data_IF_912205865486
#
_entry.id   IF_912205865486
#
_cell.length_a   1.000
_cell.length_b   1.000
_cell.length_c   1.000
_cell.angle_alpha   90.00
_cell.angle_beta   90.00
_cell.angle_gamma   90.00
#
_symmetry.space_group_name_H-M   'P 1'
#
loop_
_entity.id
_entity.type
_entity.pdbx_description
1 polymer ?
#
# COMPACT_ATOMS: atom_id res chain seq x y z
N UNK A 1 -10.66 -5.33 16.67
CA UNK A 1 -10.75 -4.21 15.68
C UNK A 1 -11.87 -3.12 16.31
N UNK A 2 -12.64 -4.05 17.24
CA UNK A 2 -13.78 -3.06 18.14
C UNK A 2 -13.48 -1.34 17.95
N UNK A 3 -14.90 -1.07 17.19
CA UNK A 3 -14.81 0.64 16.83
C UNK A 3 -13.41 1.31 16.12
N UNK A 4 -13.10 0.38 15.23
CA UNK A 4 -11.79 0.92 14.22
C UNK A 4 -12.33 1.94 13.50
N UNK A 5 -13.44 2.35 12.78
CA UNK A 5 -14.17 3.02 12.05
C UNK A 5 -13.87 5.01 12.87
N UNK A 6 -14.39 4.65 14.14
CA UNK A 6 -14.12 6.17 14.79
C UNK A 6 -12.51 6.42 15.12
N UNK A 7 -11.51 5.37 15.42
CA UNK A 7 -9.87 5.64 15.55
C UNK A 7 -9.50 6.03 14.28
N UNK A 8 -10.25 5.56 12.75
CA UNK A 8 -9.60 5.49 11.90
C UNK A 8 -9.75 7.13 11.42
N UNK A 9 -11.36 7.85 11.68
CA UNK A 9 -11.85 9.14 11.41
C UNK A 9 -10.88 9.62 12.65
N UNK A 10 -10.47 9.31 14.18
CA UNK A 10 -9.93 10.59 15.13
C UNK A 10 -8.49 10.81 14.08
N UNK A 11 -7.84 9.32 13.80
CA UNK A 11 -6.44 9.28 13.43
C UNK A 11 -6.46 10.15 12.21
N UNK A 12 -7.04 10.27 11.39
CA UNK A 12 -7.16 11.21 10.11
C UNK A 12 -7.36 12.39 10.48
N UNK A 13 -7.87 13.16 11.52
CA UNK A 13 -7.40 14.58 12.13
C UNK A 13 -6.58 14.92 12.10
N UNK A 14 -5.87 14.41 12.31
CA UNK A 14 -3.81 15.00 12.04
C UNK A 14 -3.74 15.38 10.65
N UNK A 15 -3.80 14.71 9.17
CA UNK A 15 -3.91 14.78 8.04
C UNK A 15 -4.27 16.05 7.68
N UNK A 16 -3.54 16.89 6.81
CA UNK A 16 -4.08 17.71 6.54
C UNK A 16 -4.69 17.94 5.04
N UNK A 17 -5.46 18.82 4.44
CA UNK A 17 -6.10 18.88 3.03
C UNK A 17 -4.83 18.94 2.19
N UNK A 18 -3.93 19.17 2.02
CA UNK A 18 -3.27 18.59 0.68
C UNK A 18 -1.89 17.27 1.26
N UNK A 19 -2.36 16.67 2.20
CA UNK A 19 -1.43 15.76 2.25
C UNK A 19 -1.93 14.41 1.49
N UNK A 20 -0.96 13.52 0.88
CA UNK A 20 -1.21 12.48 0.39
C UNK A 20 -1.16 11.24 1.03
N UNK A 21 -2.01 10.88 1.46
CA UNK A 21 -1.96 9.12 2.08
C UNK A 21 -2.18 7.77 1.51
N UNK A 22 -1.21 7.04 1.67
CA UNK A 22 -0.75 5.64 0.91
C UNK A 22 -1.69 4.67 2.10
N UNK A 23 -2.21 3.78 1.53
CA UNK A 23 -3.06 2.98 2.19
C UNK A 23 -2.52 1.00 1.43
N UNK A 24 -2.00 0.59 2.32
CA UNK A 24 -1.48 -0.39 1.91
C UNK A 24 -2.27 -1.74 1.70
N UNK A 25 -3.24 -1.83 1.17
CA UNK A 25 -4.22 -2.56 0.60
C UNK A 25 -5.02 -3.02 1.78
N UNK A 26 -5.90 -4.05 1.57
CA UNK A 26 -7.25 -4.68 2.32
C UNK A 26 -8.05 -3.45 3.16
N UNK A 27 -8.69 -2.83 1.77
CA UNK A 27 -9.70 -1.70 2.05
C UNK A 27 -11.23 -2.14 2.55
N UNK A 28 -11.23 -3.26 1.33
CA UNK A 28 -12.73 -3.55 1.52
C UNK A 28 -12.75 -5.14 1.21
N UNK A 29 -13.37 -5.83 1.77
CA UNK A 29 -13.72 -6.74 1.59
C UNK A 29 -15.38 -7.27 0.82
N UNK A 30 -15.76 -6.14 -0.24
CA UNK A 30 -16.54 -6.46 -1.06
C UNK A 30 -15.81 -7.30 -1.91
N UNK A 31 -16.97 -8.31 -2.69
CA UNK A 31 -16.69 -8.77 -3.72
C UNK A 31 -16.84 -8.52 -5.13
N UNK A 32 -17.09 -7.33 -5.20
CA UNK A 32 -17.02 -6.07 -6.39
C UNK A 32 -16.94 -4.98 -5.90
N UNK A 33 -16.97 -4.13 -7.05
CA UNK A 33 -16.99 -2.56 -6.95
C UNK A 33 -17.71 -1.72 -6.59
N UNK A 34 -19.28 -2.15 -6.98
CA UNK A 34 -20.30 -2.13 -6.38
C UNK A 34 -20.78 -2.02 -4.70
N UNK A 35 -20.17 -3.48 -4.22
CA UNK A 35 -20.18 -4.28 -2.68
C UNK A 35 -18.81 -2.99 -1.83
N UNK A 36 -17.97 -2.51 -2.70
CA UNK A 36 -16.90 -1.87 -1.94
C UNK A 36 -17.22 -0.06 -2.10
N UNK A 37 -18.27 -0.10 -2.68
CA UNK A 37 -18.31 1.70 -2.83
C UNK A 37 -18.64 2.29 -1.53
N UNK A 38 -18.77 1.71 -0.58
CA UNK A 38 -19.51 1.92 1.10
C UNK A 38 -17.60 2.40 1.56
N UNK A 39 -17.35 1.72 1.50
CA UNK A 39 -15.90 1.62 1.79
C UNK A 39 -15.36 2.53 1.34
N UNK A 40 -15.08 2.93 0.40
CA UNK A 40 -14.61 3.74 -0.80
C UNK A 40 -15.33 5.38 -0.52
N UNK A 41 -16.58 5.07 -0.28
CA UNK A 41 -17.16 6.32 -0.10
C UNK A 41 -16.38 7.04 1.46
N UNK A 42 -16.32 5.98 2.37
CA UNK A 42 -15.80 6.69 3.60
C UNK A 42 -14.23 6.82 3.18
N UNK A 43 -13.61 6.36 2.76
CA UNK A 43 -12.09 6.77 2.68
C UNK A 43 -11.92 8.02 1.90
N UNK A 44 -13.25 8.52 0.43
CA UNK A 44 -12.65 9.61 0.14
C UNK A 44 -13.25 10.76 0.95
N UNK A 45 -14.00 10.40 1.74
CA UNK A 45 -14.07 11.31 2.26
C UNK A 45 -13.25 12.06 3.82
N UNK A 46 -12.09 11.26 3.76
CA UNK A 46 -11.68 11.18 4.92
C UNK A 46 -10.28 12.41 4.50
N UNK A 47 -9.73 13.08 5.42
CA UNK A 47 -8.62 14.51 5.57
C UNK A 47 -8.05 13.86 4.05
N UNK A 48 -6.54 14.75 3.26
CA UNK A 48 -6.20 14.39 2.46
C UNK A 48 -6.36 14.87 0.97
N UNK A 49 -6.13 15.61 0.16
CA UNK A 49 -5.98 15.61 -0.99
C UNK A 49 -6.30 14.29 -2.01
N UNK A 50 -4.77 13.37 -1.19
CA UNK A 50 -5.42 12.12 -2.26
C UNK A 50 -5.08 10.89 -1.71
N UNK A 51 -5.38 9.63 -1.73
CA UNK A 51 -5.52 8.15 -1.51
C UNK A 51 -4.85 7.68 -2.23
N UNK A 52 -3.58 7.25 -1.78
CA UNK A 52 -3.54 6.36 -3.11
C UNK A 52 -3.51 4.68 -2.38
N UNK A 53 -4.53 3.67 -3.43
CA UNK A 53 -4.61 2.67 -2.92
C UNK A 53 -3.98 1.00 -3.60
N UNK A 54 -2.99 0.06 -2.58
CA UNK A 54 -2.89 -0.33 -2.91
C UNK A 54 -3.89 -1.30 -2.66
N UNK A 55 -3.69 -3.01 -3.37
CA UNK A 55 -3.83 -4.11 -3.36
C UNK A 55 -3.74 -4.80 -2.11
N UNK A 56 -4.75 -5.67 -1.28
CA UNK A 56 -4.11 -6.11 -0.38
C UNK A 56 -4.48 -8.05 -0.79
N UNK A 57 -4.88 -8.76 -0.22
CA UNK A 57 -4.96 -10.07 -0.66
C UNK A 57 -6.75 -9.91 -0.04
N UNK A 58 -7.13 -9.13 0.45
CA UNK A 58 -8.79 -9.19 0.75
C UNK A 58 -9.58 -8.51 -0.03
N UNK A 59 -8.93 -7.71 -1.22
CA UNK A 59 -9.68 -6.85 -1.80
C UNK A 59 -9.73 -7.60 -3.16
N UNK A 60 -11.02 -8.37 -2.98
CA UNK A 60 -11.45 -9.22 -3.65
C UNK A 60 -12.13 -8.28 -4.95
N UNK A 61 -12.45 -7.39 -5.03
CA UNK A 61 -13.18 -6.06 -5.40
C UNK A 61 -11.76 -5.50 -6.65
N UNK A 62 -11.20 -5.60 -6.36
CA UNK A 62 -9.89 -5.12 -7.54
C UNK A 62 -9.55 -5.89 -8.86
N UNK A 63 -9.59 -4.68 -9.66
CA UNK A 63 -9.97 -4.73 -11.00
C UNK A 63 -8.50 -4.48 -12.03
N UNK A 64 -8.81 -4.06 -13.35
CA UNK A 64 -7.84 -3.12 -14.25
C UNK A 64 -8.12 -2.10 -13.41
N UNK A 65 -6.72 -1.22 -13.57
CA UNK A 65 -6.54 -0.01 -13.13
C UNK A 65 -7.96 1.14 -13.98
N UNK A 66 -8.03 0.73 -15.43
CA UNK A 66 -9.27 1.51 -16.28
C UNK A 66 -10.31 1.29 -15.55
N UNK A 67 -10.85 -0.01 -15.40
CA UNK A 67 -11.94 -0.08 -15.08
C UNK A 67 -12.42 0.50 -13.39
N UNK A 68 -11.44 0.39 -12.61
CA UNK A 68 -11.70 1.23 -11.02
C UNK A 68 -11.50 2.79 -11.36
N UNK A 69 -10.30 3.18 -11.66
CA UNK A 69 -10.59 4.30 -12.25
C UNK A 69 -11.75 5.10 -13.14
N UNK A 70 -12.75 4.78 -13.91
CA UNK A 70 -13.78 4.76 -14.37
C UNK A 70 -14.42 4.60 -13.48
N UNK A 71 -15.17 3.50 -12.61
CA UNK A 71 -16.08 3.47 -11.06
C UNK A 71 -15.56 4.65 -10.19
N UNK A 72 -14.34 5.30 -10.14
CA UNK A 72 -14.58 6.43 -8.83
C UNK A 72 -15.00 7.37 -9.48
N UNK A 73 -14.72 7.76 -10.76
CA UNK A 73 -14.65 8.99 -11.57
C UNK A 73 -16.78 8.95 -11.46
N UNK A 74 -17.56 7.70 -12.25
CA UNK A 74 -18.58 7.87 -11.90
C UNK A 74 -19.36 7.65 -10.93
N UNK A 75 -18.91 7.35 -9.76
CA UNK A 75 -19.13 7.38 -8.06
C UNK A 75 -19.09 8.84 -7.55
N UNK A 76 -18.22 9.99 -8.45
CA UNK A 76 -17.47 11.12 -7.72
C UNK A 76 -16.77 10.90 -6.65
N UNK A 77 -15.89 10.18 -6.45
CA UNK A 77 -14.67 9.71 -5.73
C UNK A 77 -13.58 10.64 -6.11
N UNK A 78 -13.38 12.22 -5.77
CA UNK A 78 -12.12 12.43 -6.20
C UNK A 78 -10.94 12.34 -5.74
N UNK A 79 -10.54 11.73 -4.14
CA UNK A 79 -9.10 11.53 -3.75
C UNK A 79 -8.57 10.41 -4.19
N UNK A 80 -9.49 9.46 -4.55
CA UNK A 80 -8.92 8.05 -4.71
C UNK A 80 -8.09 7.64 -5.58
N UNK A 81 -6.93 6.97 -6.22
CA UNK A 81 -6.00 6.87 -7.05
C UNK A 81 -5.72 5.43 -6.82
N UNK A 82 -5.38 4.73 -7.51
CA UNK A 82 -4.16 3.58 -7.94
C UNK A 82 -3.14 3.63 -7.88
N UNK A 83 -2.55 2.51 -7.10
CA UNK A 83 -1.15 2.77 -7.26
C UNK A 83 -1.04 1.34 -7.47
N UNK A 84 -0.35 1.05 -8.12
CA UNK A 84 -0.19 -0.55 -9.48
C UNK A 84 0.25 -0.32 -10.69
N UNK A 85 1.71 -0.45 -10.83
CA UNK A 85 2.73 -0.41 -12.23
C UNK A 85 2.71 0.88 -12.39
N UNK A 86 2.72 2.03 -11.33
CA UNK A 86 2.65 3.34 -11.83
C UNK A 86 3.98 3.61 -10.21
N UNK A 87 3.92 5.50 -10.45
CA UNK A 87 4.29 6.14 -9.27
C UNK A 87 4.09 7.22 -9.16
N UNK A 88 3.68 7.93 -8.18
CA UNK A 88 2.82 9.30 -7.97
C UNK A 88 4.00 9.97 -7.46
N UNK A 89 4.48 11.54 -7.13
CA UNK A 89 5.22 11.86 -6.70
C UNK A 89 4.71 13.24 -5.45
N UNK A 90 5.62 13.29 -4.79
CA UNK A 90 4.78 13.96 -3.25
C UNK A 90 6.55 14.80 -2.70
N UNK A 91 6.54 15.71 -2.45
CA UNK A 91 7.84 16.56 -1.72
C UNK A 91 8.90 15.76 -2.40
N UNK A 92 9.16 15.50 -3.79
CA UNK A 92 10.17 15.35 -4.37
C UNK A 92 10.34 13.71 -4.54
N UNK A 93 9.39 12.95 -3.48
CA UNK A 93 9.95 11.45 -3.70
C UNK A 93 8.97 10.81 -4.35
N UNK A 94 9.36 10.11 -5.21
CA UNK A 94 8.49 8.65 -6.15
C UNK A 94 7.90 7.80 -4.86
N UNK A 95 6.34 7.85 -5.05
CA UNK A 95 5.80 6.67 -3.91
C UNK A 95 5.39 5.79 -5.26
N UNK A 96 6.21 4.68 -4.82
CA UNK A 96 6.21 3.50 -5.71
C UNK A 96 5.36 2.40 -4.76
N UNK A 97 4.75 1.23 -5.53
CA UNK A 97 4.32 0.38 -4.73
C UNK A 97 3.40 -0.85 -5.38
N UNK A 98 3.26 -2.25 -4.88
CA UNK A 98 2.97 -3.20 -5.48
C UNK A 98 1.84 -4.07 -4.27
N UNK A 99 1.09 -4.62 -4.43
CA UNK A 99 1.06 -5.86 -3.63
C UNK A 99 2.21 -6.73 -2.69
N UNK A 100 2.90 -6.56 -3.56
CA UNK A 100 3.83 -7.53 -2.99
C UNK A 100 3.71 -9.26 -3.16
N UNK A 101 4.31 -10.26 -2.40
CA UNK A 101 4.58 -11.41 -2.64
C UNK A 101 4.27 -12.22 -1.26
N UNK A 102 3.49 -13.20 -0.95
CA UNK A 102 3.78 -13.88 0.06
C UNK A 102 3.62 -15.38 -0.22
N UNK A 103 4.72 -16.21 0.13
CA UNK A 103 4.96 -17.71 -0.68
C UNK A 103 3.85 -18.54 0.06
N UNK A 104 3.47 -18.56 1.39
CA UNK A 104 1.97 -19.61 1.63
C UNK A 104 0.90 -19.85 1.07
N UNK A 105 0.11 -18.10 0.71
CA UNK A 105 -0.54 -18.36 -0.20
C UNK A 105 -0.65 -18.91 -1.62
N UNK A 106 0.19 -18.79 -2.16
CA UNK A 106 -0.21 -19.24 -3.99
C UNK A 106 1.48 -19.70 -4.07
N UNK A 107 1.42 -21.09 -4.26
CA UNK A 107 2.40 -21.78 -5.07
C UNK A 107 2.68 -21.28 -6.74
N UNK A 108 2.05 -20.34 -6.99
CA UNK A 108 1.78 -19.88 -8.96
C UNK A 108 3.28 -19.20 -9.05
N UNK A 109 4.28 -19.88 -9.61
CA UNK A 109 4.96 -19.29 -9.89
C UNK A 109 4.76 -18.02 -11.39
N UNK A 110 4.05 -17.89 -11.99
CA UNK A 110 3.50 -17.78 -12.78
C UNK A 110 2.94 -15.84 -12.33
N UNK A 111 1.93 -15.97 -10.98
CA UNK A 111 1.59 -15.31 -10.50
C UNK A 111 3.08 -14.28 -9.72
N UNK A 112 3.79 -15.24 -9.49
CA UNK A 112 4.81 -14.29 -8.59
C UNK A 112 5.76 -13.30 -9.91
N UNK A 113 5.91 -13.74 -10.96
CA UNK A 113 6.57 -13.25 -11.66
C UNK A 113 6.46 -12.15 -12.22
N UNK A 114 4.69 -12.11 -12.50
CA UNK A 114 3.83 -10.85 -12.77
C UNK A 114 3.97 -9.78 -11.78
N UNK A 115 4.15 -10.28 -10.51
CA UNK A 115 3.82 -9.29 -9.42
C UNK A 115 5.44 -9.14 -9.50
N UNK A 116 6.95 -9.73 -9.29
CA UNK A 116 8.09 -8.96 -9.79
C UNK A 116 7.99 -7.78 -10.98
N UNK A 117 7.48 -8.24 -11.58
CA UNK A 117 7.13 -7.12 -13.24
C UNK A 117 6.53 -5.82 -12.70
N UNK A 118 5.11 -6.38 -12.16
CA UNK A 118 4.34 -4.85 -11.66
C UNK A 118 5.59 -3.85 -10.67
N UNK A 119 6.06 -4.60 -9.53
CA UNK A 119 6.99 -3.87 -9.06
C UNK A 119 7.95 -3.19 -9.67
N UNK A 120 8.90 -4.20 -10.49
CA UNK A 120 9.70 -3.14 -11.34
C UNK A 120 9.37 -2.01 -11.66
N UNK A 121 7.81 -2.04 -13.19
CA UNK A 121 7.00 -1.28 -13.59
C UNK A 121 7.27 0.15 -12.86
N UNK A 122 6.27 -0.05 -11.48
CA UNK A 122 6.37 0.84 -10.43
C UNK A 122 7.55 1.62 -10.03
N UNK A 123 8.69 0.57 -10.12
CA UNK A 123 9.66 1.26 -9.60
C UNK A 123 10.84 2.56 -10.90
N UNK A 124 10.40 1.74 -12.04
CA UNK A 124 11.01 2.50 -13.35
C UNK A 124 9.94 3.89 -13.28
N UNK A 125 9.10 3.51 -13.33
CA UNK A 125 8.63 4.89 -13.41
C UNK A 125 8.31 6.24 -12.65
N UNK A 126 9.48 5.88 -11.66
CA UNK A 126 9.84 6.83 -10.73
C UNK A 126 11.13 7.82 -10.91
N UNK A 127 12.01 7.31 -11.86
CA UNK A 127 12.88 7.72 -12.87
C UNK A 127 14.61 7.36 -11.81
N UNK A 128 14.80 8.58 -11.46
CA UNK A 128 15.83 9.39 -10.70
C UNK A 128 15.50 9.74 -9.64
N UNK A 129 14.17 9.84 -9.19
CA UNK A 129 14.10 10.38 -7.85
C UNK A 129 13.70 9.78 -6.75
N UNK A 130 14.19 10.03 -5.62
CA UNK A 130 14.50 9.29 -4.54
C UNK A 130 12.98 8.26 -4.47
N UNK A 131 13.14 7.13 -4.04
CA UNK A 131 11.74 6.39 -3.71
C UNK A 131 11.67 5.82 -2.46
N UNK A 132 10.09 6.19 -2.17
CA UNK A 132 9.39 5.58 -1.40
C UNK A 132 9.19 4.28 -1.80
N UNK A 133 8.68 3.20 -1.25
CA UNK A 133 7.83 1.55 -1.78
C UNK A 133 7.17 1.26 -0.46
N UNK A 134 6.06 1.07 -1.15
CA UNK A 134 4.57 0.57 -0.52
C UNK A 134 4.29 -0.84 -1.12
N UNK A 135 4.04 -1.71 0.25
CA UNK A 135 3.75 -2.97 -0.30
C UNK A 135 2.47 -3.09 0.87
N UNK A 136 1.55 -4.29 0.09
CA UNK A 136 1.02 -5.11 1.39
C UNK A 136 1.43 -6.30 1.91
N UNK A 137 2.15 -7.22 1.03
CA UNK A 137 3.13 -7.94 1.66
C UNK A 137 3.96 -7.68 2.47
N UNK A 138 4.55 -8.34 3.28
CA UNK A 138 5.88 -7.65 3.69
C UNK A 138 7.16 -8.84 2.97
N UNK A 139 7.95 -8.42 2.66
CA UNK A 139 9.15 -8.36 2.17
C UNK A 139 9.86 -9.20 2.86
N UNK A 140 10.00 -8.86 3.91
CA UNK A 140 10.52 -9.72 4.60
C UNK A 140 9.74 -9.77 6.24
N UNK A 141 9.83 -10.78 6.79
CA UNK A 141 9.67 -10.91 8.41
C UNK A 141 10.14 -12.18 9.23
N UNK A 142 10.07 -12.28 10.50
CA UNK A 142 10.72 -13.17 11.62
C UNK A 142 10.75 -14.48 10.24
N UNK A 143 12.17 -15.18 10.12
CA UNK A 143 11.54 -16.53 9.44
C UNK A 143 11.61 -16.40 8.14
N UNK A 144 10.90 -15.30 7.11
CA UNK A 144 10.78 -15.58 6.13
C UNK A 144 11.71 -14.22 5.22
N UNK A 145 11.97 -14.04 4.02
CA UNK A 145 11.89 -13.51 3.08
C UNK A 145 11.82 -13.32 1.67
N UNK A 146 11.63 -12.40 1.04
CA UNK A 146 11.56 -12.67 -0.77
C UNK A 146 12.75 -12.33 -1.26
N UNK A 147 13.34 -12.78 -1.97
CA UNK A 147 15.11 -12.38 -1.96
C UNK A 147 14.58 -11.16 -3.38
N UNK A 148 14.08 -11.64 -4.59
CA UNK A 148 13.71 -11.10 -5.53
C UNK A 148 13.30 -9.91 -5.26
N UNK A 149 12.34 -9.62 -4.38
CA UNK A 149 11.61 -8.23 -4.36
C UNK A 149 12.86 -7.55 -3.65
N UNK A 150 13.60 -8.02 -2.56
CA UNK A 150 14.37 -7.34 -1.82
C UNK A 150 15.61 -6.82 -2.92
N UNK A 151 16.24 -7.46 -3.95
CA UNK A 151 17.11 -7.27 -4.64
C UNK A 151 16.57 -6.28 -5.44
N UNK A 152 14.85 -6.29 -6.29
CA UNK A 152 14.73 -4.52 -6.77
C UNK A 152 14.22 -3.75 -6.02
N UNK A 153 14.12 -3.91 -4.50
CA UNK A 153 14.29 -2.85 -3.86
C UNK A 153 15.66 -1.96 -3.67
N UNK A 154 17.33 -2.35 -3.51
CA UNK A 154 17.97 -2.09 -3.43
C UNK A 154 18.59 -1.95 -5.01
N UNK A 155 18.17 -2.62 -6.12
CA UNK A 155 18.77 -2.52 -7.03
C UNK A 155 18.30 -1.00 -7.85
N UNK A 156 17.05 -0.56 -7.49
CA UNK A 156 16.06 0.51 -7.84
C UNK A 156 16.66 2.12 -6.74
N UNK A 157 17.25 1.42 -5.95
CA UNK A 157 17.62 2.43 -4.68
C UNK A 157 16.78 3.07 -4.30
N UNK A 158 15.55 1.95 -3.34
CA UNK A 158 14.61 2.30 -2.73
C UNK A 158 15.15 2.66 -1.29
N UNK A 159 14.55 3.70 -0.67
CA UNK A 159 15.47 4.28 0.58
C UNK A 159 14.48 3.76 1.91
N UNK A 160 13.52 3.62 1.82
CA UNK A 160 12.18 3.18 2.62
C UNK A 160 11.49 2.22 1.96
N UNK A 161 10.97 1.24 2.43
CA UNK A 161 9.53 0.55 2.13
C UNK A 161 9.28 0.14 3.19
N UNK A 162 7.70 0.57 3.12
CA UNK A 162 6.61 0.46 3.86
C UNK A 162 5.49 -0.70 3.54
N UNK A 163 5.26 -1.77 4.69
CA UNK A 163 4.27 -3.13 4.45
C UNK A 163 3.49 -2.73 5.05
N UNK A 164 1.80 -3.54 5.13
CA UNK A 164 0.81 -3.87 6.05
C UNK A 164 1.09 -5.79 6.63
N UNK A 165 -0.38 -6.30 5.98
CA UNK A 165 -0.76 -7.64 6.06
C UNK A 165 -0.87 -8.03 7.79
N UNK A 166 0.25 -7.96 8.43
CA UNK A 166 0.74 -8.36 9.49
C UNK A 166 -0.57 -7.76 10.92
N UNK A 167 -1.13 -8.17 11.48
CA UNK A 167 -2.02 -7.79 12.33
C UNK A 167 -2.36 -8.32 13.74
N UNK A 168 -2.57 -7.87 14.83
CA UNK A 168 -2.40 -8.81 16.28
C UNK A 168 -1.63 -9.11 16.57
N UNK A 169 -1.25 -10.81 16.83
CA UNK A 169 0.22 -11.49 17.38
C UNK A 169 0.71 -11.37 16.30
N UNK A 170 0.03 -11.12 14.80
CA UNK A 170 1.41 -11.23 13.95
C UNK A 170 2.78 -10.13 13.82
N UNK A 171 2.34 -8.84 14.59
CA UNK A 171 3.03 -8.04 14.48
C UNK A 171 4.78 -7.96 15.30
N UNK A 172 4.57 -9.29 16.23
CA UNK A 172 5.91 -10.03 16.88
C UNK A 172 6.66 -10.33 15.66
N UNK A 173 6.20 -10.55 14.32
CA UNK A 173 7.33 -11.02 13.46
C UNK A 173 7.58 -10.07 12.37
N UNK A 174 7.15 -8.70 12.27
CA UNK A 174 7.42 -7.58 11.73
C UNK A 174 9.38 -7.49 11.85
N UNK A 175 10.04 -7.31 10.96
CA UNK A 175 11.77 -6.60 10.70
C UNK A 175 11.22 -4.88 10.64
N UNK A 176 11.75 -4.26 11.30
CA UNK A 176 12.06 -2.93 11.36
C UNK A 176 13.36 -2.27 11.39
N UNK A 177 13.25 -1.54 10.89
CA UNK A 177 14.89 -0.58 10.77
C UNK A 177 15.44 -0.79 9.00
N UNK A 178 16.58 -0.62 9.57
CA UNK A 178 17.62 -0.93 8.11
C UNK A 178 17.88 -2.38 8.22
N UNK A 179 18.02 -2.95 6.68
CA UNK A 179 18.27 -4.06 6.33
C UNK A 179 18.94 -4.38 4.81
N UNK A 180 19.69 -3.98 4.92
CA UNK A 180 20.96 -4.11 3.45
C UNK A 180 20.83 -2.53 3.29
N UNK A 181 20.42 -2.41 2.46
CA UNK A 181 20.42 -0.86 1.65
C UNK A 181 18.75 0.11 1.92
N UNK A 182 17.99 -0.63 2.30
CA UNK A 182 16.59 -0.21 2.68
C UNK A 182 15.89 -0.16 3.81
N UNK A 183 14.99 0.74 4.23
CA UNK A 183 14.75 0.79 5.92
C UNK A 183 13.16 0.30 5.90
N UNK A 184 12.75 -0.69 6.48
CA UNK A 184 11.67 -1.48 6.41
C UNK A 184 10.88 -0.89 8.07
N UNK A 185 9.88 -1.26 7.56
CA UNK A 185 8.52 -0.11 8.68
C UNK A 185 7.30 -0.75 7.98
N UNK A 186 6.40 -1.43 9.28
CA UNK A 186 5.41 -2.03 9.76
C UNK A 186 4.35 -1.05 9.80
N UNK A 187 3.44 -0.83 8.84
CA UNK A 187 2.17 0.49 8.57
C UNK A 187 0.54 -0.48 8.62
N UNK A 188 0.86 -1.97 9.16
CA UNK A 188 -0.27 -2.01 9.86
C UNK A 188 -1.46 -1.36 10.67
N UNK A 189 -2.80 -1.09 10.16
CA UNK A 189 -3.48 -0.29 10.56
C UNK A 189 -3.68 -0.29 12.31
N UNK A 190 -4.00 -1.55 13.08
CA UNK A 190 -3.63 -1.94 14.17
C UNK A 190 -2.53 -1.35 14.93
N UNK A 191 -1.38 -1.89 14.10
CA UNK A 191 0.32 -1.96 14.36
C UNK A 191 0.36 -0.11 14.88
N UNK A 192 0.01 0.80 13.97
CA UNK A 192 0.04 2.04 13.83
C UNK A 192 -1.14 3.04 14.75
N UNK A 193 -1.90 1.88 15.15
CA UNK A 193 -3.38 2.69 16.51
C UNK A 193 -4.18 3.36 15.65
N UNK A 194 -4.32 3.05 14.23
CA UNK A 194 -5.45 3.53 13.12
C UNK A 194 -4.88 5.33 12.95
N UNK A 195 -3.77 5.36 12.83
CA UNK A 195 -3.70 6.75 13.18
C UNK A 195 -2.43 6.85 11.39
N UNK A 196 -2.91 7.19 10.64
CA UNK A 196 -1.86 7.84 9.44
C UNK A 196 -0.37 8.35 10.21
N UNK A 197 0.72 7.73 9.54
CA UNK A 197 2.24 8.09 10.05
C UNK A 197 2.85 8.81 8.83
N UNK A 198 3.25 9.97 9.71
CA UNK A 198 3.98 11.03 8.44
C UNK A 198 4.95 10.52 8.13
N UNK A 199 5.81 10.35 7.12
CA UNK A 199 6.68 9.42 6.85
C UNK A 199 7.88 10.76 5.62
N UNK A 200 7.12 11.71 5.40
CA UNK A 200 7.90 13.21 5.22
C UNK A 200 6.97 14.48 4.81
N UNK A 201 7.81 15.46 4.48
CA UNK A 201 7.18 16.87 4.74
C UNK A 201 7.02 17.25 3.19
#
# INVERSE_FOLDING_TARGET
WEGYVDKLQKGFAAVGPEDTVVLCGDLSWGMSLEEAKKDFAFLDALPGARKLLLKGNHDYWWNTAAKMNRFFAESGFSTLRILHNNCYEYGGYALCGTRGWFYEETGDQKVFKRELIRLEASLKAAGERPKLCFLHYPPLYQGYRCPEIIALLEQYGVERCYYGHLHGGSHRLAVEGRQGDVAYYLVSADYVGFRPQKICE
#
